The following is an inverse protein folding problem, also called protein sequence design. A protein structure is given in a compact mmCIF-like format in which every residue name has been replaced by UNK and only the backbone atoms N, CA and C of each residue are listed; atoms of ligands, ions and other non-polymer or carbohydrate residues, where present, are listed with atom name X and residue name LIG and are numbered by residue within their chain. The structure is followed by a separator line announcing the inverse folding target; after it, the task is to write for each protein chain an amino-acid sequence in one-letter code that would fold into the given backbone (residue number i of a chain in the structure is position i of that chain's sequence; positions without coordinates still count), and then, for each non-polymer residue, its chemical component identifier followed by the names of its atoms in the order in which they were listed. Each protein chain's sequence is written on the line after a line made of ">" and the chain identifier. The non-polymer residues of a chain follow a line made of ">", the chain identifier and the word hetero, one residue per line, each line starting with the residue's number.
data_IF_912288747130
#
_entry.id   IF_912288747130
#
_cell.length_a   1.000
_cell.length_b   1.000
_cell.length_c   1.000
_cell.angle_alpha   90.00
_cell.angle_beta   90.00
_cell.angle_gamma   90.00
#
_symmetry.space_group_name_H-M   'P 1'
#
loop_
_entity.id
_entity.type
_entity.pdbx_description
1 polymer ?
#
# COMPACT_ATOMS: atom_id res chain seq x y z
N UNK A 1 26.86 -14.89 3.47
CA UNK A 1 24.97 -15.06 3.86
C UNK A 1 24.07 -14.62 5.10
N UNK A 2 24.10 -13.38 5.16
CA UNK A 2 23.60 -13.14 6.59
C UNK A 2 21.99 -13.47 6.44
N UNK A 3 21.47 -14.81 7.36
CA UNK A 3 20.09 -14.79 7.05
C UNK A 3 19.82 -14.18 8.30
N UNK A 4 18.85 -13.21 8.21
CA UNK A 4 18.68 -12.34 9.49
C UNK A 4 17.31 -12.22 8.99
N UNK A 5 16.25 -12.56 9.97
CA UNK A 5 14.79 -11.96 9.48
C UNK A 5 14.32 -10.52 10.09
N UNK A 6 14.59 -9.70 8.75
CA UNK A 6 14.03 -8.46 8.69
C UNK A 6 12.82 -8.37 9.58
N UNK A 7 12.57 -8.15 10.41
CA UNK A 7 11.08 -7.57 11.38
C UNK A 7 10.79 -6.26 10.98
N UNK A 8 9.43 -6.09 10.27
CA UNK A 8 8.24 -5.27 10.12
C UNK A 8 7.53 -4.58 10.98
N UNK A 9 7.71 -3.54 11.33
CA UNK A 9 6.31 -2.84 12.10
C UNK A 9 5.49 -2.45 11.13
N UNK A 10 4.41 -2.52 11.11
CA UNK A 10 3.04 -1.98 10.50
C UNK A 10 2.39 -1.25 11.39
N UNK A 11 1.69 0.15 11.56
CA UNK A 11 0.79 1.03 11.84
C UNK A 11 0.11 1.38 10.80
N UNK A 12 -1.34 0.60 10.71
CA UNK A 12 -2.46 0.40 9.83
C UNK A 12 -3.39 1.59 10.33
N UNK A 13 -3.32 2.08 11.28
CA UNK A 13 -4.15 3.48 11.57
C UNK A 13 -3.36 4.52 10.93
N UNK A 14 -2.10 4.44 11.44
CA UNK A 14 -1.15 5.69 10.73
C UNK A 14 -0.96 5.67 9.29
N UNK A 15 -1.37 4.54 8.79
CA UNK A 15 -0.46 4.13 7.44
C UNK A 15 1.14 3.80 7.18
N UNK A 16 1.81 3.53 8.25
CA UNK A 16 3.12 3.68 8.24
C UNK A 16 3.46 2.20 8.65
N UNK A 17 4.82 2.15 7.72
CA UNK A 17 5.58 0.70 7.48
C UNK A 17 7.26 1.21 7.99
N UNK A 18 8.02 0.47 9.22
CA UNK A 18 9.12 0.31 9.31
C UNK A 18 10.33 0.38 8.38
N UNK A 19 9.88 -0.16 6.93
CA UNK A 19 10.25 -0.11 5.74
C UNK A 19 10.30 0.95 5.03
N UNK A 20 9.55 2.30 5.14
CA UNK A 20 9.62 3.57 4.99
C UNK A 20 8.66 3.39 3.25
N UNK A 21 8.27 2.23 2.87
CA UNK A 21 7.92 2.18 1.09
C UNK A 21 6.55 2.91 1.45
N UNK A 22 5.70 2.69 2.37
CA UNK A 22 4.26 3.34 2.29
C UNK A 22 4.27 4.67 2.48
N UNK A 23 5.52 5.14 3.26
CA UNK A 23 5.37 6.79 3.43
C UNK A 23 5.51 7.36 2.20
N UNK A 24 6.64 6.77 1.03
CA UNK A 24 7.27 7.43 0.51
C UNK A 24 6.25 7.66 -0.74
N UNK A 25 5.72 6.14 -1.16
CA UNK A 25 4.28 5.78 -2.24
C UNK A 25 3.15 6.35 -1.90
N UNK A 26 2.58 6.35 -0.95
CA UNK A 26 1.22 6.21 -0.32
C UNK A 26 0.59 5.07 -0.45
N UNK A 27 0.68 4.04 -0.66
CA UNK A 27 0.92 2.66 -1.46
C UNK A 27 1.16 1.97 0.10
N UNK A 28 0.39 1.11 0.10
CA UNK A 28 0.46 -0.12 1.32
C UNK A 28 1.54 -0.89 0.54
N UNK A 29 2.98 -1.09 1.49
CA UNK A 29 3.97 -1.74 1.12
C UNK A 29 3.81 -3.28 1.11
N UNK A 30 4.22 -4.31 0.67
CA UNK A 30 4.47 -5.48 0.89
C UNK A 30 4.09 -6.48 2.37
N UNK A 31 4.23 -5.76 3.23
CA UNK A 31 4.78 -5.66 4.58
C UNK A 31 3.43 -5.48 5.11
N UNK A 32 2.66 -4.10 4.48
CA UNK A 32 1.34 -3.72 5.13
C UNK A 32 0.02 -4.69 4.25
N UNK A 33 0.27 -5.10 3.17
CA UNK A 33 -0.42 -5.47 2.37
C UNK A 33 -0.41 -7.43 3.20
N UNK A 34 0.40 -7.86 3.62
CA UNK A 34 0.66 -8.99 4.19
C UNK A 34 0.07 -8.82 5.65
N UNK A 35 -0.11 -7.87 6.40
CA UNK A 35 -0.96 -7.72 7.62
C UNK A 35 -2.10 -7.60 7.60
N UNK A 36 -2.54 -7.06 6.51
CA UNK A 36 -4.00 -6.53 6.06
C UNK A 36 -4.68 -7.64 5.53
N UNK A 37 -3.68 -8.79 4.75
CA UNK A 37 -4.47 -10.26 4.25
C UNK A 37 -5.03 -10.83 5.75
N UNK A 38 -3.81 -10.59 6.60
CA UNK A 38 -3.80 -11.39 7.91
C UNK A 38 -5.15 -11.21 8.77
N UNK A 39 -5.41 -9.97 8.97
CA UNK A 39 -6.47 -9.27 9.10
C UNK A 39 -7.67 -9.34 8.24
N UNK A 40 -7.68 -9.89 7.51
CA UNK A 40 -9.10 -10.14 6.07
C UNK A 40 -9.35 -8.95 6.10
N UNK A 41 -8.67 -7.45 5.66
CA UNK A 41 -8.37 -6.25 4.96
C UNK A 41 -8.58 -6.56 3.90
N UNK A 42 -8.89 -5.67 2.89
CA UNK A 42 -8.15 -5.28 1.66
C UNK A 42 -7.58 -4.13 1.42
N UNK A 43 -6.31 -4.35 0.71
CA UNK A 43 -5.37 -3.00 0.43
C UNK A 43 -6.08 -2.20 -0.20
N UNK A 44 -7.03 -2.34 -1.20
CA UNK A 44 -7.59 -1.41 -1.68
C UNK A 44 -8.36 -0.44 -1.29
N UNK A 45 -9.11 -0.80 0.16
CA UNK A 45 -9.69 0.44 1.42
C UNK A 45 -8.39 1.16 1.57
N UNK A 46 -7.18 0.99 1.47
CA UNK A 46 -6.25 1.71 2.42
C UNK A 46 -5.13 3.00 0.98
N UNK A 47 -5.40 2.42 -0.41
CA UNK A 47 -5.14 3.18 -1.35
C UNK A 47 -5.90 4.81 -1.17
N UNK A 48 -4.91 5.74 -1.93
CA UNK A 48 -5.26 7.36 -2.03
C UNK A 48 -6.47 6.74 -3.38
N UNK A 49 -7.13 7.53 -3.97
CA UNK A 49 -8.22 7.46 -5.19
C UNK A 49 -7.48 7.88 -6.46
N UNK A 50 -6.70 8.70 -6.16
CA UNK A 50 -5.70 8.57 -7.76
C UNK A 50 -5.00 7.36 -7.69
N UNK A 51 -5.37 6.31 -7.07
CA UNK A 51 -4.77 4.87 -7.75
C UNK A 51 -6.08 4.24 -8.03
N UNK A 52 -6.74 4.75 -7.86
CA UNK A 52 -8.25 3.58 -8.36
C UNK A 52 -8.27 3.79 -9.67
N UNK A 53 -8.67 2.51 -10.87
CA UNK A 53 -8.87 1.89 -11.58
C UNK A 53 -9.46 3.21 -12.30
N UNK A 54 -10.46 3.83 -11.72
CA UNK A 54 -11.59 4.79 -11.89
C UNK A 54 -11.19 6.04 -12.11
N UNK A 55 -10.52 6.50 -11.30
CA UNK A 55 -9.58 7.45 -11.48
C UNK A 55 -8.50 7.54 -12.73
N UNK A 56 -7.91 6.37 -12.56
CA UNK A 56 -7.05 6.22 -14.21
C UNK A 56 -7.78 6.34 -15.42
N UNK A 57 -8.80 5.26 -15.83
CA UNK A 57 -9.74 5.67 -17.01
C UNK A 57 -10.32 6.96 -16.63
N UNK A 58 -10.27 7.99 -15.83
CA UNK A 58 -11.77 9.10 -16.07
C UNK A 58 -10.11 10.29 -16.95
N UNK A 59 -8.81 9.84 -16.23
CA UNK A 59 -7.40 11.13 -16.36
C UNK A 59 -7.65 10.78 -18.05
N UNK A 60 -7.52 9.14 -18.12
CA UNK A 60 -8.02 8.94 -20.05
C UNK A 60 -8.60 8.87 -20.93
N UNK A 61 -10.04 9.35 -20.32
CA UNK A 61 -10.83 9.23 -21.19
C UNK A 61 -11.31 10.05 -22.50
N UNK A 62 -10.51 10.85 -22.39
CA UNK A 62 -10.31 12.24 -23.43
C UNK A 62 -9.61 11.67 -24.48
N UNK A 63 -9.90 11.91 -25.87
CA UNK A 63 -9.33 11.64 -26.79
C UNK A 63 -8.31 12.93 -26.61
N UNK A 64 -6.95 12.66 -26.92
CA UNK A 64 -6.19 13.68 -27.25
C UNK A 64 -5.98 14.32 -28.82
#
# INVERSE_FOLDING_TARGET
>A
MRNGSYQYTVDLSQRICSCRNWQSSEIPCAHACAVMYHLGLQPDDYLHEYYHIETYKKAYSFPM
#
